data_IF_989434262540
#
_entry.id   IF_989434262540
#
_cell.length_a   1.000
_cell.length_b   1.000
_cell.length_c   1.000
_cell.angle_alpha   90.00
_cell.angle_beta   90.00
_cell.angle_gamma   90.00
#
_symmetry.space_group_name_H-M   'P 1'
#
loop_
_entity.id
_entity.type
_entity.pdbx_description
1 polymer ?
#
# COMPACT_ATOMS: atom_id res chain seq x y z
N UNK A 1 -14.88 -14.42 9.75
CA UNK A 1 -14.66 -13.40 8.90
C UNK A 1 -13.89 -13.82 7.13
N UNK A 2 -15.14 -13.94 6.52
CA UNK A 2 -14.73 -14.55 5.19
C UNK A 2 -13.58 -14.11 4.38
N UNK A 3 -12.97 -14.70 4.00
CA UNK A 3 -11.21 -14.03 3.01
C UNK A 3 -12.23 -13.56 1.80
N UNK A 4 -11.80 -12.07 1.75
CA UNK A 4 -11.69 -11.45 0.42
C UNK A 4 -11.26 -12.56 -1.14
N UNK A 5 -12.06 -13.01 -1.96
CA UNK A 5 -11.32 -13.64 -2.93
C UNK A 5 -11.09 -13.26 -4.06
N UNK A 6 -11.33 -11.97 -4.18
CA UNK A 6 -10.45 -10.95 -5.37
C UNK A 6 -9.31 -10.38 -4.36
N UNK A 7 -8.37 -9.90 -3.44
CA UNK A 7 -7.85 -9.49 -2.82
C UNK A 7 -6.59 -10.29 -2.28
N UNK A 8 -5.52 -10.14 -2.81
CA UNK A 8 -4.25 -10.99 -2.17
C UNK A 8 -4.24 -10.83 -0.60
N UNK A 9 -4.25 -11.76 0.24
CA UNK A 9 -4.76 -11.77 1.45
C UNK A 9 -3.33 -10.92 2.13
N UNK A 10 -2.30 -10.55 1.81
CA UNK A 10 -1.40 -9.14 2.22
C UNK A 10 -1.82 -8.29 1.70
N UNK A 11 -2.04 -8.06 0.39
CA UNK A 11 -2.77 -6.47 0.39
C UNK A 11 -3.54 -6.21 0.55
N UNK A 12 -4.82 -6.80 1.18
CA UNK A 12 -5.80 -6.81 2.12
C UNK A 12 -5.44 -6.26 3.81
N UNK A 13 -4.37 -7.25 4.01
CA UNK A 13 -4.04 -6.91 5.26
C UNK A 13 -3.41 -5.30 5.50
N UNK A 14 -1.91 -5.11 4.55
CA UNK A 14 -1.37 -3.96 3.86
C UNK A 14 -2.43 -2.81 4.04
N UNK A 15 -3.57 -2.74 3.50
CA UNK A 15 -5.04 -1.69 3.53
C UNK A 15 -5.12 -1.38 4.44
N UNK A 16 -5.29 -2.50 5.29
CA UNK A 16 -6.47 -2.65 6.41
C UNK A 16 -5.63 -1.88 7.15
N UNK A 17 -4.43 -1.78 7.68
CA UNK A 17 -3.11 -0.93 8.85
C UNK A 17 -3.26 0.35 8.16
N UNK A 18 -3.90 1.00 6.64
CA UNK A 18 -3.62 2.11 6.38
C UNK A 18 -4.91 3.35 7.11
N UNK A 19 -6.19 1.90 7.28
CA UNK A 19 -7.35 2.78 7.46
C UNK A 19 -7.27 3.57 8.38
N UNK A 20 -6.27 3.63 9.68
CA UNK A 20 -6.05 4.39 10.62
C UNK A 20 -5.64 5.84 10.22
N UNK A 21 -5.06 5.85 8.79
CA UNK A 21 -4.44 7.09 8.69
C UNK A 21 -4.77 7.71 7.19
N UNK A 22 -6.13 7.42 7.01
CA UNK A 22 -6.50 7.22 5.96
C UNK A 22 -6.77 8.96 5.24
N UNK A 23 -7.03 9.53 6.42
CA UNK A 23 -7.19 10.56 6.04
C UNK A 23 -5.59 11.83 6.19
N UNK A 24 -4.38 11.44 6.12
CA UNK A 24 -3.05 11.51 5.79
C UNK A 24 -3.05 11.36 4.59
N UNK A 25 -2.19 12.07 3.68
CA UNK A 25 -1.51 12.27 2.19
C UNK A 25 -0.56 11.17 2.36
N UNK A 26 0.04 10.77 3.60
CA UNK A 26 1.35 9.45 3.88
C UNK A 26 -0.06 8.00 3.70
N UNK A 27 -1.22 8.13 4.40
CA UNK A 27 -2.05 7.06 4.34
C UNK A 27 -2.38 6.61 3.29
N UNK A 28 -3.20 7.38 2.69
CA UNK A 28 -3.39 7.11 0.94
C UNK A 28 -2.80 7.09 0.05
N UNK A 29 -1.35 7.69 0.34
CA UNK A 29 -0.38 7.03 -0.56
C UNK A 29 -0.36 5.31 -0.37
N UNK A 30 0.10 5.33 0.93
CA UNK A 30 0.77 3.63 1.42
C UNK A 30 -0.81 2.73 1.14
N UNK A 31 -2.38 3.13 1.04
CA UNK A 31 -3.23 2.81 1.00
C UNK A 31 -3.24 2.17 -0.74
N UNK A 32 -3.00 3.19 -1.69
CA UNK A 32 -3.35 3.29 -3.07
C UNK A 32 -2.22 2.21 -3.27
N UNK A 33 -0.51 2.07 -3.14
CA UNK A 33 0.32 1.23 -3.00
C UNK A 33 -0.07 0.11 -2.38
N UNK A 34 -1.00 -0.41 -1.55
CA UNK A 34 -1.13 -1.40 -1.14
C UNK A 34 -2.21 -2.40 -1.76
N UNK A 35 -3.25 -1.23 -2.48
CA UNK A 35 -4.54 -1.96 -3.79
C UNK A 35 -3.77 -2.33 -4.81
N UNK A 36 -2.78 -1.23 -5.28
CA UNK A 36 -2.07 -1.90 -6.45
C UNK A 36 -1.33 -3.20 -6.69
N UNK A 37 -0.54 -3.57 -5.23
CA UNK A 37 -0.12 -4.75 -5.20
C UNK A 37 -0.81 -5.47 -5.32
N UNK A 38 -2.31 -6.08 -5.60
CA UNK A 38 -2.67 -7.06 -6.56
C UNK A 38 -2.63 -7.30 -7.68
N UNK A 39 -2.07 -6.68 -8.21
CA UNK A 39 -1.78 -6.91 -9.64
C UNK A 39 -0.20 -7.07 -9.87
N UNK A 40 0.59 -7.24 -8.99
CA UNK A 40 1.89 -7.83 -8.94
C UNK A 40 2.46 -8.56 -8.07
N UNK A 41 2.88 -9.36 -8.88
CA UNK A 41 4.02 -10.83 -8.28
C UNK A 41 4.96 -10.41 -7.73
N UNK A 42 5.16 -10.33 -6.25
CA UNK A 42 6.50 -10.21 -5.99
C UNK A 42 6.80 -8.62 -5.79
N UNK A 43 5.63 -7.45 -5.78
CA UNK A 43 6.25 -6.36 -5.03
C UNK A 43 6.29 -6.15 -4.15
N UNK A 44 7.60 -4.94 -3.57
CA UNK A 44 7.14 -4.67 -2.20
C UNK A 44 6.89 -3.82 -1.88
N UNK A 45 5.63 -3.04 -1.42
CA UNK A 45 4.95 -1.76 -1.07
C UNK A 45 6.29 -0.88 -0.29
N UNK A 46 7.24 -1.62 0.70
CA UNK A 46 7.44 -0.57 1.90
C UNK A 46 9.03 -0.48 0.56
N UNK A 47 9.47 -0.63 -0.08
CA UNK A 47 10.49 -0.29 -1.43
C UNK A 47 9.93 0.94 -2.21
N UNK A 48 8.55 0.54 -2.94
CA UNK A 48 8.24 1.79 -3.36
C UNK A 48 7.52 3.17 -2.58
N UNK A 49 7.34 2.99 -1.33
CA UNK A 49 7.32 4.10 -0.77
C UNK A 49 8.70 4.64 0.26
N UNK A 50 9.46 3.72 0.28
CA UNK A 50 10.81 4.19 0.51
C UNK A 50 11.56 5.37 -0.90
N UNK A 51 11.10 4.35 -1.84
CA UNK A 51 11.52 5.03 -3.70
C UNK A 51 11.24 6.59 -3.35
N UNK A 52 9.87 6.52 -3.27
CA UNK A 52 8.68 7.77 -3.22
C UNK A 52 9.08 8.72 -2.66
N UNK A 53 9.43 8.62 -1.15
CA UNK A 53 10.69 9.13 0.11
C UNK A 53 11.76 10.23 -0.92
N UNK A 54 12.52 9.29 -1.15
CA UNK A 54 13.38 9.99 -2.01
C UNK A 54 13.49 10.85 -2.99
N UNK A 55 13.07 10.45 -3.61
CA UNK A 55 12.09 11.03 -5.01
C UNK A 55 11.84 12.33 -4.67
N UNK A 56 10.43 12.58 -3.58
CA UNK A 56 9.79 13.99 -3.01
C UNK A 56 11.22 14.56 -2.16
N UNK A 57 12.28 13.93 -2.22
CA UNK A 57 12.92 14.92 -0.89
C UNK A 57 14.28 16.05 -2.46
N UNK A 58 14.30 15.33 -3.57
CA UNK A 58 14.94 15.82 -4.44
C UNK A 58 14.04 16.96 -5.42
N UNK A 59 12.89 17.42 -4.98
CA UNK A 59 12.14 18.59 -5.31
C UNK A 59 11.97 19.05 -4.76
#
# INVERSE_FOLDING_TARGET
>A
MSQPVHCHPRAFHLFARCLAAVDSNEGLLRAAVAVSLHELDGADPEQVVRRLGELAQRV
#
